data_IF_530042914059
#
_entry.id   IF_530042914059
#
_cell.length_a   1.000
_cell.length_b   1.000
_cell.length_c   1.000
_cell.angle_alpha   90.00
_cell.angle_beta   90.00
_cell.angle_gamma   90.00
#
_symmetry.space_group_name_H-M   'P 1'
#
loop_
_entity.id
_entity.type
_entity.pdbx_description
1 polymer ?
#
# COMPACT_ATOMS: atom_id res chain seq x y z
N UNK A 1 35.06 -17.55 -21.34
CA UNK A 1 33.95 -17.33 -21.93
C UNK A 1 33.01 -15.94 -22.15
N UNK A 2 32.61 -15.82 -22.92
CA UNK A 2 32.24 -14.35 -23.45
C UNK A 2 31.36 -13.39 -23.09
N UNK A 3 31.41 -12.38 -21.95
CA UNK A 3 30.98 -11.49 -21.03
C UNK A 3 29.90 -11.69 -21.42
N UNK A 4 29.19 -11.73 -22.38
CA UNK A 4 27.93 -10.85 -22.99
C UNK A 4 26.93 -12.34 -21.98
N UNK A 5 27.02 -13.75 -22.70
CA UNK A 5 26.55 -14.49 -21.84
C UNK A 5 26.18 -14.54 -20.29
N UNK A 6 27.06 -14.01 -19.63
CA UNK A 6 26.95 -13.99 -18.13
C UNK A 6 25.78 -12.77 -17.97
N UNK A 7 26.21 -11.73 -18.79
CA UNK A 7 25.63 -10.59 -18.55
C UNK A 7 24.10 -10.73 -19.16
N UNK A 8 23.22 -11.95 -19.92
CA UNK A 8 22.18 -12.46 -20.20
C UNK A 8 21.67 -13.31 -19.17
N UNK A 9 22.17 -14.20 -18.52
CA UNK A 9 22.22 -14.99 -17.62
C UNK A 9 21.78 -13.91 -16.59
N UNK A 10 22.64 -13.22 -16.10
CA UNK A 10 22.09 -12.30 -14.84
C UNK A 10 21.09 -11.35 -14.57
N UNK A 11 21.05 -10.54 -15.92
CA UNK A 11 19.62 -9.95 -16.48
C UNK A 11 18.24 -10.80 -15.82
N UNK A 12 18.10 -12.04 -16.97
CA UNK A 12 17.29 -13.14 -16.81
C UNK A 12 16.80 -13.04 -15.52
N UNK A 13 18.04 -13.47 -14.37
CA UNK A 13 17.90 -13.81 -13.04
C UNK A 13 17.03 -12.55 -12.35
N UNK A 14 17.48 -11.45 -12.52
CA UNK A 14 17.53 -10.57 -11.73
C UNK A 14 16.14 -9.97 -12.39
N UNK A 15 15.58 -9.92 -13.68
CA UNK A 15 14.38 -9.68 -14.24
C UNK A 15 13.29 -10.95 -13.85
N UNK A 16 13.73 -11.90 -13.16
CA UNK A 16 12.65 -13.52 -12.88
C UNK A 16 12.38 -12.68 -11.60
N UNK A 17 13.47 -12.83 -10.87
CA UNK A 17 13.07 -12.48 -9.45
C UNK A 17 12.49 -11.24 -8.85
N UNK A 18 12.69 -9.88 -9.88
CA UNK A 18 11.69 -8.87 -9.91
C UNK A 18 9.83 -9.16 -10.20
N UNK A 19 10.19 -9.68 -11.26
CA UNK A 19 9.18 -10.37 -11.32
C UNK A 19 8.33 -11.44 -10.38
N UNK A 20 8.67 -12.08 -9.30
CA UNK A 20 8.37 -12.57 -8.72
C UNK A 20 7.75 -12.08 -7.44
N UNK A 21 8.87 -11.17 -7.16
CA UNK A 21 8.88 -10.28 -6.27
C UNK A 21 7.36 -8.91 -6.40
N UNK A 22 7.11 -8.48 -7.79
CA UNK A 22 6.12 -7.86 -7.76
C UNK A 22 4.71 -8.82 -8.05
N UNK A 23 4.51 -9.68 -8.87
CA UNK A 23 3.35 -10.98 -8.26
C UNK A 23 3.11 -11.04 -6.61
N UNK A 24 3.97 -10.97 -5.62
CA UNK A 24 3.37 -11.47 -4.23
C UNK A 24 3.08 -10.29 -3.66
N UNK A 25 3.97 -9.29 -4.19
CA UNK A 25 3.33 -7.67 -3.35
C UNK A 25 1.74 -7.22 -4.10
N UNK A 26 1.92 -7.64 -5.50
CA UNK A 26 0.32 -7.30 -5.67
C UNK A 26 -0.96 -8.04 -5.00
N UNK A 27 -0.54 -9.30 -4.71
CA UNK A 27 -0.94 -10.14 -4.33
C UNK A 27 -1.51 -9.96 -2.67
N UNK A 28 -0.30 -8.85 -2.07
CA UNK A 28 -0.63 -8.58 -0.98
C UNK A 28 -1.17 -7.25 -0.82
N UNK A 29 -0.93 -6.21 -2.29
CA UNK A 29 -1.75 -5.16 -2.10
C UNK A 29 -3.45 -5.44 -2.20
N UNK A 30 -4.10 -6.23 -3.06
CA UNK A 30 -4.84 -6.79 -3.19
C UNK A 30 -5.97 -7.42 -1.67
N UNK A 31 -4.78 -8.38 -0.97
CA UNK A 31 -5.57 -8.82 -0.11
C UNK A 31 -5.61 -7.60 1.43
N UNK A 32 -4.94 -6.66 1.26
CA UNK A 32 -5.05 -5.20 1.97
C UNK A 32 -6.03 -4.35 1.87
N UNK A 33 -5.79 -4.28 0.35
CA UNK A 33 -7.42 -3.11 -0.04
C UNK A 33 -8.08 -3.82 -0.06
N UNK A 34 -8.55 -5.19 0.00
CA UNK A 34 -9.65 -6.05 0.45
C UNK A 34 -9.99 -6.49 1.67
N UNK A 35 -8.82 -5.92 3.01
CA UNK A 35 -9.25 -5.97 3.96
C UNK A 35 -9.23 -4.67 4.84
N UNK A 36 -9.08 -3.74 3.77
CA UNK A 36 -9.32 -2.21 4.07
C UNK A 36 -11.02 -2.29 4.17
N UNK A 37 -11.20 -2.72 3.15
CA UNK A 37 -12.48 -2.54 2.50
C UNK A 37 -13.57 -3.15 3.64
N UNK A 38 -13.37 -4.45 3.82
CA UNK A 38 -13.66 -5.11 4.85
C UNK A 38 -14.12 -4.14 6.34
N UNK A 39 -12.97 -4.05 6.44
CA UNK A 39 -12.81 -2.73 7.93
C UNK A 39 -13.67 -1.61 7.66
N UNK A 40 -13.55 -1.00 6.23
CA UNK A 40 -14.34 0.51 5.85
C UNK A 40 -16.40 -0.41 5.66
N UNK A 41 -16.48 -1.53 5.78
CA UNK A 41 -18.10 -1.83 5.34
C UNK A 41 -18.45 -2.29 6.55
N UNK A 42 -17.59 -2.51 7.67
CA UNK A 42 -17.89 -2.76 8.95
C UNK A 42 -17.91 -1.75 9.55
N UNK A 43 -17.26 -0.61 9.54
CA UNK A 43 -17.65 1.05 10.19
C UNK A 43 -18.79 1.55 9.28
N UNK A 44 -19.19 1.19 8.56
CA UNK A 44 -20.28 1.90 7.53
C UNK A 44 -21.46 1.02 8.64
N UNK A 45 -21.26 0.28 8.17
CA UNK A 45 -22.79 -0.72 9.12
C UNK A 45 -23.33 -0.54 10.61
N UNK A 46 -21.76 -0.33 11.41
CA UNK A 46 -21.89 -0.68 13.06
C UNK A 46 -21.45 1.52 13.17
N UNK A 47 -21.28 2.25 11.96
CA UNK A 47 -21.38 3.69 13.10
C UNK A 47 -22.27 4.65 12.07
N UNK A 48 -22.45 4.20 10.92
CA UNK A 48 -22.95 4.83 9.92
C UNK A 48 -22.08 5.86 8.92
N UNK A 49 -20.69 5.82 9.30
CA UNK A 49 -19.97 6.83 8.48
C UNK A 49 -19.06 6.06 7.11
N UNK A 50 -19.29 7.04 6.15
CA UNK A 50 -18.97 6.30 4.95
C UNK A 50 -17.30 6.68 4.96
N UNK A 51 -17.01 5.87 3.66
CA UNK A 51 -15.83 5.53 3.47
C UNK A 51 -14.89 7.01 3.41
N UNK A 52 -15.41 7.84 2.34
CA UNK A 52 -15.17 9.11 2.23
C UNK A 52 -14.40 9.88 3.55
N UNK A 53 -15.26 9.50 4.66
CA UNK A 53 -15.52 10.36 5.81
C UNK A 53 -14.47 10.30 6.42
N UNK A 54 -14.32 8.94 6.59
CA UNK A 54 -13.07 8.17 7.40
C UNK A 54 -11.55 8.69 6.86
N UNK A 55 -11.24 8.43 5.38
CA UNK A 55 -10.41 9.09 5.08
C UNK A 55 -9.95 10.66 4.84
N UNK A 56 -11.27 11.45 5.12
CA UNK A 56 -11.11 12.71 5.06
C UNK A 56 -10.54 13.26 6.67
N UNK A 57 -11.10 12.41 7.62
CA UNK A 57 -10.69 12.35 8.75
C UNK A 57 -9.49 12.03 9.38
N UNK A 58 -8.93 10.73 8.22
CA UNK A 58 -6.86 10.70 8.55
C UNK A 58 -6.59 11.41 7.63
N UNK A 59 -6.87 12.66 7.22
CA UNK A 59 -6.23 13.28 6.32
C UNK A 59 -6.43 14.74 6.74
N UNK A 60 -7.40 15.07 7.85
CA UNK A 60 -7.19 16.03 9.33
C UNK A 60 -6.63 16.14 10.00
N UNK A 61 -6.01 14.63 10.29
CA UNK A 61 -5.43 14.35 11.52
C UNK A 61 -4.03 15.10 11.79
N UNK A 62 -2.95 15.25 10.52
CA UNK A 62 -1.49 15.90 10.54
C UNK A 62 -1.59 17.65 10.63
N UNK A 63 -3.34 17.89 9.82
CA UNK A 63 -3.94 19.51 10.60
C UNK A 63 -3.55 19.69 11.92
N UNK A 64 -4.64 19.16 12.42
CA UNK A 64 -4.81 18.94 13.69
C UNK A 64 -3.70 18.91 14.89
N UNK A 65 -2.51 17.55 14.46
CA UNK A 65 -1.07 17.66 14.97
C UNK A 65 -0.39 18.61 14.86
N UNK A 66 -0.17 19.55 14.11
CA UNK A 66 0.45 20.56 13.33
C UNK A 66 -0.44 22.03 14.15
N UNK A 67 -1.82 22.26 14.17
CA UNK A 67 -2.31 23.17 15.09
C UNK A 67 -2.07 22.95 16.84
N UNK A 68 -1.88 21.47 16.89
CA UNK A 68 -1.46 21.55 18.83
C UNK A 68 -0.13 21.49 19.13
N UNK A 69 0.65 21.16 18.00
CA UNK A 69 1.78 21.76 18.16
C UNK A 69 2.74 23.06 18.00
N UNK A 70 1.74 24.35 17.08
CA UNK A 70 1.99 25.46 17.02
C UNK A 70 1.38 26.23 18.00
N UNK A 71 0.29 25.97 18.84
CA UNK A 71 -0.11 26.26 19.92
C UNK A 71 0.49 26.45 21.20
N UNK A 72 1.29 25.19 21.54
CA UNK A 72 2.56 25.04 22.81
C UNK A 72 3.81 25.86 22.20
#
# INVERSE_FOLDING_TARGET
>A
MPPELILLLTSLLVAWLVFTWFIKVLKASINTALSVAVIILVLQLLFGIGPQEFFQQIFSLPEKLGELFRRQ
#
